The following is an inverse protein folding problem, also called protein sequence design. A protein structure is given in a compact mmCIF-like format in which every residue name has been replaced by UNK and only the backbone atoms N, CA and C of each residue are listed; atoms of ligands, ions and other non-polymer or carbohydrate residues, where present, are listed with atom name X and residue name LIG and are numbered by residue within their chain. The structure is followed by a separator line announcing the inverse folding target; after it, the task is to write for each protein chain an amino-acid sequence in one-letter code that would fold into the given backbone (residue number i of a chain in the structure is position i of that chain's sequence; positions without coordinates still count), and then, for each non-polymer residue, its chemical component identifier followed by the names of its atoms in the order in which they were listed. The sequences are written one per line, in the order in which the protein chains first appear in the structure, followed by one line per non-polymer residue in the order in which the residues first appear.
data_IF_528996396102
#
_entry.id   IF_528996396102
#
_cell.length_a   1.000
_cell.length_b   1.000
_cell.length_c   1.000
_cell.angle_alpha   90.00
_cell.angle_beta   90.00
_cell.angle_gamma   90.00
#
_symmetry.space_group_name_H-M   'P 1'
#
loop_
_entity.id
_entity.type
_entity.pdbx_description
1 polymer ?
#
# COMPACT_ATOMS: atom_id res chain seq x y z
N UNK A 1 14.09 1.23 24.24
CA UNK A 1 13.32 0.96 22.78
C UNK A 1 13.15 2.33 22.08
N UNK A 2 14.20 2.48 21.13
CA UNK A 2 13.61 3.35 19.73
C UNK A 2 12.18 3.01 19.32
N UNK A 3 11.33 3.56 19.24
CA UNK A 3 10.15 3.74 18.78
C UNK A 3 10.39 3.71 16.99
N UNK A 4 11.08 2.95 16.51
CA UNK A 4 11.32 3.15 14.92
C UNK A 4 10.27 4.23 14.34
N UNK A 5 8.60 4.13 14.71
CA UNK A 5 8.12 4.77 14.17
C UNK A 5 8.40 6.08 14.16
N UNK A 6 8.86 6.48 15.58
CA UNK A 6 8.54 8.33 15.97
C UNK A 6 10.16 8.41 14.89
N UNK A 7 11.09 7.56 15.35
CA UNK A 7 12.02 7.95 14.34
C UNK A 7 12.32 8.03 13.12
N UNK A 8 11.30 7.21 12.38
CA UNK A 8 10.61 7.38 10.73
C UNK A 8 9.55 8.61 10.40
N UNK A 9 9.27 9.52 11.65
CA UNK A 9 8.64 10.20 11.79
C UNK A 9 6.88 9.96 11.53
N UNK A 10 6.99 8.38 10.99
CA UNK A 10 5.33 8.05 11.02
C UNK A 10 4.59 8.35 12.38
N UNK A 11 4.87 8.76 13.77
CA UNK A 11 4.17 9.09 14.60
C UNK A 11 4.96 10.33 15.18
N UNK A 12 4.35 11.32 15.35
CA UNK A 12 4.40 12.79 15.83
C UNK A 12 4.98 12.74 17.48
N UNK A 13 6.19 13.44 17.87
CA UNK A 13 6.32 13.14 19.75
C UNK A 13 5.02 13.49 20.31
N UNK A 14 4.01 14.18 19.44
CA UNK A 14 2.68 14.09 20.62
C UNK A 14 2.26 12.69 20.77
N UNK A 15 2.18 11.74 19.92
CA UNK A 15 1.99 10.63 19.41
C UNK A 15 0.54 10.55 18.75
N UNK A 16 0.60 11.88 17.82
CA UNK A 16 -0.62 11.40 16.69
C UNK A 16 0.15 10.79 15.38
N UNK A 17 -0.56 10.34 14.56
CA UNK A 17 -0.20 10.30 13.17
C UNK A 17 0.14 10.93 12.30
N UNK A 18 1.42 10.53 11.47
CA UNK A 18 1.56 11.49 10.55
C UNK A 18 1.19 11.35 8.98
N UNK A 19 0.06 11.69 8.81
CA UNK A 19 -0.87 11.05 7.58
C UNK A 19 -0.15 11.53 6.58
N UNK A 20 0.60 13.19 6.31
CA UNK A 20 1.41 13.14 5.21
C UNK A 20 2.77 12.45 5.16
N UNK A 21 3.35 11.61 5.87
CA UNK A 21 4.57 11.24 5.85
C UNK A 21 3.96 9.90 4.98
N UNK A 22 2.54 9.40 5.90
CA UNK A 22 1.99 7.94 5.31
C UNK A 22 1.56 8.08 3.85
N UNK A 23 1.00 9.13 3.44
CA UNK A 23 0.82 9.57 2.26
C UNK A 23 1.88 9.06 0.79
N UNK A 24 3.04 10.09 1.74
CA UNK A 24 4.19 9.84 0.38
C UNK A 24 4.69 8.94 0.70
N UNK A 25 4.75 7.88 1.74
CA UNK A 25 5.81 6.56 1.85
C UNK A 25 4.34 5.39 1.09
N UNK A 26 3.11 5.83 1.07
CA UNK A 26 2.07 4.99 0.12
C UNK A 26 2.30 5.16 -1.06
N UNK A 27 2.32 6.34 -1.72
CA UNK A 27 2.53 6.75 -3.24
C UNK A 27 3.64 6.45 -3.70
N UNK A 28 4.71 6.68 -3.27
CA UNK A 28 6.17 6.46 -3.59
C UNK A 28 6.08 4.69 -3.66
N UNK A 29 5.71 3.73 -2.92
CA UNK A 29 5.68 2.38 -3.22
C UNK A 29 4.28 2.12 -4.13
N UNK A 30 3.47 2.57 -4.53
CA UNK A 30 1.83 2.57 -5.05
C UNK A 30 2.53 2.55 -6.17
N UNK A 31 3.10 3.32 -6.57
CA UNK A 31 3.31 3.53 -8.29
C UNK A 31 4.29 2.40 -9.01
N UNK A 32 4.99 2.13 -8.56
CA UNK A 32 5.65 0.72 -9.22
C UNK A 32 5.21 -0.70 -8.96
N UNK A 33 4.57 -0.62 -7.90
CA UNK A 33 3.79 -1.65 -7.87
C UNK A 33 2.09 -1.94 -9.03
N UNK A 34 1.47 -0.93 -8.98
CA UNK A 34 0.72 -0.41 -9.75
C UNK A 34 1.19 -0.66 -11.60
N UNK A 35 2.42 -0.26 -12.10
CA UNK A 35 2.97 -0.31 -13.22
C UNK A 35 3.28 -1.77 -13.10
N UNK A 36 3.88 -2.83 -12.00
CA UNK A 36 3.99 -4.11 -12.55
C UNK A 36 2.88 -4.96 -12.20
N UNK A 37 1.50 -4.64 -11.75
CA UNK A 37 0.63 -5.12 -11.93
C UNK A 37 -0.04 -5.36 -13.30
N UNK A 38 -0.17 -4.33 -14.21
CA UNK A 38 -0.39 -3.88 -15.44
C UNK A 38 0.45 -4.52 -16.33
N UNK A 39 1.49 -4.47 -16.10
CA UNK A 39 2.49 -5.26 -17.30
C UNK A 39 2.18 -7.08 -17.09
N UNK A 40 2.18 -7.52 -16.21
CA UNK A 40 2.39 -9.13 -15.62
C UNK A 40 0.83 -9.23 -15.50
N UNK A 41 -0.36 -8.55 -16.09
CA UNK A 41 -1.44 -8.93 -16.77
C UNK A 41 -1.66 -9.03 -18.00
N UNK A 42 -1.33 -8.17 -18.55
CA UNK A 42 -0.88 -7.47 -20.14
C UNK A 42 -2.61 -6.63 -20.28
N UNK A 43 -2.53 -6.00 -19.20
CA UNK A 43 -4.03 -5.30 -19.03
C UNK A 43 -4.86 -5.86 -18.85
N UNK A 44 -4.86 -7.09 -18.57
CA UNK A 44 -6.27 -7.81 -18.36
C UNK A 44 -7.22 -7.01 -17.24
N UNK A 45 -8.21 -6.48 -17.52
CA UNK A 45 -8.76 -5.94 -16.50
C UNK A 45 -9.74 -6.90 -15.37
N UNK A 46 -10.20 -8.03 -16.33
CA UNK A 46 -10.94 -8.92 -14.98
C UNK A 46 -9.75 -8.85 -14.03
N UNK A 47 -8.27 -9.57 -13.94
CA UNK A 47 -7.82 -10.04 -13.31
C UNK A 47 -7.54 -8.53 -12.33
N UNK A 48 -7.37 -7.64 -13.09
CA UNK A 48 -6.83 -6.07 -12.21
C UNK A 48 -8.16 -5.96 -11.32
N UNK A 49 -9.56 -5.75 -11.74
CA UNK A 49 -10.03 -6.20 -10.95
C UNK A 49 -10.39 -6.83 -9.71
N UNK A 50 -10.05 -8.04 -10.30
CA UNK A 50 -10.29 -9.28 -8.73
C UNK A 50 -9.35 -8.85 -7.80
N UNK A 51 -8.12 -7.96 -7.90
CA UNK A 51 -7.35 -7.54 -7.28
C UNK A 51 -7.53 -6.41 -6.37
N UNK A 52 -8.31 -5.66 -7.17
CA UNK A 52 -8.80 -4.23 -6.58
C UNK A 52 -9.80 -4.73 -5.67
N UNK A 53 -10.96 -5.77 -5.83
CA UNK A 53 -11.56 -6.81 -4.87
C UNK A 53 -11.15 -6.94 -3.89
N UNK A 54 -10.26 -7.33 -3.82
CA UNK A 54 -9.34 -8.32 -2.55
C UNK A 54 -8.62 -7.31 -1.84
N UNK A 55 -8.35 -6.31 -2.12
CA UNK A 55 -7.84 -5.17 -1.79
C UNK A 55 -8.97 -4.13 -0.88
N UNK A 56 -10.30 -4.14 -1.30
CA UNK A 56 -11.30 -3.77 -0.64
C UNK A 56 -12.06 -4.25 0.20
N UNK A 57 -11.86 -5.49 -0.35
CA UNK A 57 -12.85 -6.73 0.89
C UNK A 57 -12.16 -7.11 2.04
N UNK A 58 -11.28 -7.40 2.07
CA UNK A 58 -10.06 -7.25 3.16
C UNK A 58 -9.80 -5.83 4.06
N UNK A 59 -9.86 -5.22 3.48
CA UNK A 59 -9.64 -3.91 4.58
C UNK A 59 -10.61 -3.25 5.43
N UNK A 60 -10.34 -4.40 6.40
CA UNK A 60 -10.78 -4.60 7.52
C UNK A 60 -10.48 -4.62 9.15
N UNK A 61 -10.62 -4.20 9.87
CA UNK A 61 -10.32 -4.30 11.17
C UNK A 61 -9.74 -5.60 11.48
N UNK A 62 -10.62 -6.52 11.29
CA UNK A 62 -9.69 -8.21 11.46
C UNK A 62 -9.10 -8.48 10.23
N UNK A 63 -9.11 -8.59 9.54
CA UNK A 63 -8.08 -9.13 8.11
C UNK A 63 -6.80 -7.80 7.74
N UNK A 64 -7.04 -6.74 8.42
CA UNK A 64 -5.70 -5.96 8.16
C UNK A 64 -4.42 -6.09 8.05
N UNK A 65 -4.34 -7.00 8.90
CA UNK A 65 -2.74 -7.46 9.64
C UNK A 65 -2.68 -8.46 8.18
N UNK A 66 -3.67 -9.31 7.89
CA UNK A 66 -3.29 -10.16 6.84
C UNK A 66 -3.39 -9.61 5.54
N UNK A 67 -4.36 -8.41 4.83
CA UNK A 67 -3.79 -8.01 4.09
C UNK A 67 -2.26 -7.31 3.82
N UNK A 68 -1.63 -6.44 4.57
CA UNK A 68 -0.70 -6.26 5.07
C UNK A 68 0.54 -7.18 4.27
N UNK A 69 0.44 -8.13 4.89
CA UNK A 69 1.10 -9.78 4.22
C UNK A 69 0.93 -10.03 3.00
N UNK A 70 -0.46 -10.02 2.71
CA UNK A 70 -0.64 -10.45 0.95
C UNK A 70 -0.11 -9.43 0.31
N UNK A 71 0.11 -7.66 0.60
CA UNK A 71 0.48 -6.87 -0.17
C UNK A 71 2.17 -7.15 0.02
N UNK A 72 2.63 -7.59 0.70
CA UNK A 72 4.35 -7.73 0.99
C UNK A 72 4.32 -8.85 0.36
N UNK A 73 3.65 -10.10 -0.01
CA UNK A 73 3.93 -11.09 -0.45
C UNK A 73 3.66 -10.70 -2.11
N UNK A 74 2.95 -10.17 -2.53
CA UNK A 74 2.58 -9.62 -4.25
C UNK A 74 3.54 -8.43 -4.50
N UNK A 75 4.52 -8.02 -3.71
CA UNK A 75 5.50 -7.17 -4.19
C UNK A 75 6.85 -8.08 -4.01
N UNK A 76 7.00 -9.08 -3.32
CA UNK A 76 8.13 -10.02 -3.54
C UNK A 76 7.64 -11.11 -4.92
N UNK A 77 6.36 -11.41 -4.97
CA UNK A 77 6.48 -12.31 -6.29
C UNK A 77 6.14 -11.34 -7.31
N UNK A 78 6.27 -9.71 -7.51
CA UNK A 78 6.80 -9.35 -8.46
C UNK A 78 8.22 -8.51 -8.70
N UNK A 79 8.88 -8.94 -7.88
CA UNK A 79 10.47 -8.67 -7.82
C UNK A 79 10.90 -7.57 -7.25
N UNK A 80 9.48 -6.86 -6.69
CA UNK A 80 9.70 -4.92 -6.12
C UNK A 80 10.34 -5.34 -4.66
N UNK A 81 11.36 -5.13 -4.33
CA UNK A 81 11.34 -4.62 -2.33
C UNK A 81 10.59 -3.84 -2.16
N UNK A 82 10.04 -4.92 -1.16
CA UNK A 82 9.36 -3.88 -0.04
C UNK A 82 9.18 -2.41 0.74
N UNK A 83 9.24 -1.61 1.03
CA UNK A 83 9.47 -0.61 1.97
C UNK A 83 9.98 -0.83 3.22
N UNK A 84 11.47 -0.25 3.54
CA UNK A 84 11.55 -0.30 4.76
C UNK A 84 10.87 1.16 5.27
N UNK A 85 10.18 1.92 4.58
CA UNK A 85 10.10 2.83 5.67
C UNK A 85 8.45 2.78 5.87
N UNK A 86 7.76 1.49 4.56
CA UNK A 86 6.70 1.28 5.40
C UNK A 86 6.42 0.25 6.23
N UNK A 87 7.54 -1.21 6.12
CA UNK A 87 7.65 -2.07 6.84
C UNK A 87 7.10 -2.34 8.33
N UNK A 88 7.40 -0.95 9.46
CA UNK A 88 7.17 -0.64 10.54
C UNK A 88 6.08 -0.81 11.00
N UNK A 89 5.17 0.06 9.96
CA UNK A 89 3.87 0.87 10.12
C UNK A 89 2.73 -0.68 10.25
N UNK A 90 3.03 -2.03 9.80
CA UNK A 90 2.27 -3.37 10.37
C UNK A 90 2.30 -3.06 11.89
N UNK A 91 3.00 -2.44 12.92
CA UNK A 91 3.23 -2.74 14.36
C UNK A 91 2.35 -1.74 15.06
N UNK A 92 1.73 -1.13 14.50
CA UNK A 92 0.39 -0.29 14.85
C UNK A 92 -0.82 -0.14 14.13
N UNK A 93 -1.80 -0.51 15.01
CA UNK A 93 -3.09 -0.69 14.30
C UNK A 93 -3.72 0.44 13.47
N UNK A 94 -3.74 1.76 14.35
CA UNK A 94 -4.14 2.94 13.67
C UNK A 94 -3.63 3.30 12.38
N UNK A 95 -1.64 3.24 12.62
CA UNK A 95 -1.14 3.26 11.11
C UNK A 95 -1.28 2.42 9.98
N UNK A 96 -1.62 1.37 10.26
CA UNK A 96 -1.76 0.38 9.41
C UNK A 96 -2.88 0.74 8.81
N UNK A 97 -3.97 0.89 9.38
CA UNK A 97 -4.95 0.85 8.73
C UNK A 97 -5.05 2.22 7.99
N UNK A 98 -4.40 3.17 8.39
CA UNK A 98 -4.75 4.71 7.32
C UNK A 98 -3.07 4.12 6.66
N UNK A 99 -2.28 3.60 6.44
CA UNK A 99 -1.16 3.34 5.63
C UNK A 99 -2.40 2.42 4.11
N UNK A 100 -3.33 1.27 4.57
CA UNK A 100 -3.27 0.50 3.81
C UNK A 100 -4.78 1.46 3.48
N UNK A 101 -5.70 2.61 3.85
CA UNK A 101 -6.14 2.92 3.06
C UNK A 101 -5.92 3.91 2.04
N UNK A 102 -4.23 5.13 1.97
CA UNK A 102 -4.12 5.35 1.18
C UNK A 102 -3.20 4.72 0.04
N UNK A 103 -2.72 3.41 0.76
CA UNK A 103 -2.28 2.57 -0.20
C UNK A 103 -3.27 2.16 -1.44
N UNK A 104 -4.36 1.98 -0.94
CA UNK A 104 -5.74 1.37 -1.76
C UNK A 104 -6.54 2.71 -2.34
N UNK A 105 -6.12 3.40 -1.93
CA UNK A 105 -6.54 4.90 -3.29
C UNK A 105 -5.87 5.26 -3.94
N UNK A 106 -4.56 5.40 -3.67
CA UNK A 106 -3.37 5.72 -4.66
C UNK A 106 -3.24 4.75 -5.73
N UNK A 107 -3.41 3.20 -5.72
CA UNK A 107 -3.74 2.31 -6.25
C UNK A 107 -4.53 2.61 -7.40
N UNK A 108 -5.86 3.02 -6.69
CA UNK A 108 -7.17 3.07 -7.71
C UNK A 108 -6.69 4.13 -8.47
N UNK A 109 -6.22 5.45 -7.87
CA UNK A 109 -6.00 6.61 -8.81
C UNK A 109 -4.79 6.00 -10.19
N UNK A 110 -3.59 6.02 -9.74
CA UNK A 110 -2.33 5.21 -10.72
C UNK A 110 -2.82 4.27 -11.71
N UNK A 111 -3.65 3.77 -11.36
CA UNK A 111 -4.49 2.39 -12.17
C UNK A 111 -5.18 3.47 -13.43
N UNK A 112 -6.05 3.93 -13.23
CA UNK A 112 -7.08 4.83 -13.36
C UNK A 112 -6.10 5.55 -14.75
N UNK A 113 -4.92 6.35 -14.16
CA UNK A 113 -4.08 7.04 -15.03
C UNK A 113 -3.11 6.46 -15.85
N UNK A 114 -3.14 4.99 -15.62
CA UNK A 114 -2.37 3.70 -16.68
C UNK A 114 -3.23 3.37 -17.89
N UNK A 115 -4.40 3.08 -17.51
CA UNK A 115 -5.25 2.88 -18.10
C UNK A 115 -5.63 4.28 -19.15
N UNK A 116 -5.86 5.65 -18.87
CA UNK A 116 -5.93 6.39 -19.77
C UNK A 116 -4.81 6.95 -20.48
N UNK A 117 -3.60 6.69 -20.54
CA UNK A 117 -2.24 6.51 -20.74
C UNK A 117 -2.13 5.49 -22.30
N UNK A 118 -2.74 4.10 -21.82
CA UNK A 118 -2.51 3.12 -22.79
C UNK A 118 -3.68 3.48 -24.28
N UNK A 119 -4.71 3.97 -23.60
CA UNK A 119 -5.74 4.09 -24.59
C UNK A 119 -5.68 5.13 -25.70
#
# INVERSE_FOLDING_TARGET
MKNVLLDKGIILPSGEINKDKINLVAGAITQPFAEMVWVTTGGDMETINRLTDVFVTMNTPADREKLFKVVKLLYGLMGLPFSEEAEPMGADPDVLEYFLFSLTADFGEVMQDIIADDN
#
